data_IF_714051709150
#
_entry.id   IF_714051709150
#
_cell.length_a   1.000
_cell.length_b   1.000
_cell.length_c   1.000
_cell.angle_alpha   90.00
_cell.angle_beta   90.00
_cell.angle_gamma   90.00
#
_symmetry.space_group_name_H-M   'P 1'
#
loop_
_entity.id
_entity.type
_entity.pdbx_description
1 polymer ?
#
# COMPACT_ATOMS: atom_id res chain seq x y z
N UNK A 1 -23.56 -5.91 -27.57
CA UNK A 1 -21.93 -5.59 -27.21
C UNK A 1 -20.94 -6.58 -27.12
N UNK A 2 -19.92 -6.47 -27.83
CA UNK A 2 -18.71 -7.34 -27.94
C UNK A 2 -18.24 -7.99 -26.71
N UNK A 3 -18.43 -8.20 -25.56
CA UNK A 3 -17.61 -8.42 -24.60
C UNK A 3 -16.08 -9.32 -24.99
N UNK A 4 -15.26 -8.57 -25.27
CA UNK A 4 -13.92 -8.65 -25.76
C UNK A 4 -13.70 -9.68 -24.40
N UNK A 5 -13.28 -11.06 -23.83
CA UNK A 5 -12.83 -11.77 -22.45
C UNK A 5 -11.12 -11.45 -23.04
N UNK A 6 -10.91 -10.51 -22.62
CA UNK A 6 -9.00 -10.19 -21.90
C UNK A 6 -9.04 -11.55 -20.42
N UNK A 7 -8.05 -11.85 -21.10
CA UNK A 7 -6.98 -13.13 -19.73
C UNK A 7 -6.42 -11.92 -19.43
N UNK A 8 -6.85 -11.09 -17.70
CA UNK A 8 -5.84 -11.03 -17.09
C UNK A 8 -4.98 -11.80 -16.25
N UNK A 9 -3.22 -11.18 -15.85
CA UNK A 9 -2.71 -11.86 -14.93
C UNK A 9 -2.46 -11.35 -13.71
N UNK A 10 -2.21 -11.42 -12.49
CA UNK A 10 -2.05 -11.27 -11.23
C UNK A 10 -1.01 -11.48 -10.94
N UNK A 11 -0.34 -9.70 -11.18
CA UNK A 11 1.21 -9.85 -11.13
C UNK A 11 1.59 -9.10 -9.17
N UNK A 12 0.53 -9.25 -8.86
CA UNK A 12 0.52 -9.06 -6.95
C UNK A 12 -0.43 -8.84 -6.42
N UNK A 13 -0.18 -9.17 -5.25
CA UNK A 13 -1.73 -8.61 -4.36
C UNK A 13 -2.06 -7.74 -3.30
N UNK A 14 -2.94 -7.36 -3.23
CA UNK A 14 -3.28 -6.50 -1.52
C UNK A 14 -3.71 -7.50 -0.65
N UNK A 15 -3.45 -6.88 0.99
CA UNK A 15 -3.98 -7.68 1.87
C UNK A 15 -5.33 -7.50 1.66
N UNK A 16 -6.91 -8.71 1.94
CA UNK A 16 -8.18 -8.63 1.71
C UNK A 16 -8.66 -7.31 2.15
N UNK A 17 -8.25 -6.45 3.44
CA UNK A 17 -9.44 -5.27 3.54
C UNK A 17 -8.53 -3.85 2.87
N UNK A 18 -7.33 -4.15 2.42
CA UNK A 18 -6.75 -2.82 1.67
C UNK A 18 -7.31 -2.68 0.28
N UNK A 19 -7.63 -1.24 0.07
CA UNK A 19 -8.18 -0.68 -0.90
C UNK A 19 -7.28 -0.27 -2.01
N UNK A 20 -7.80 0.14 -3.11
CA UNK A 20 -7.25 0.70 -3.98
C UNK A 20 -6.06 0.18 -5.05
N UNK A 21 -5.10 0.72 -5.73
CA UNK A 21 -4.84 0.25 -7.11
C UNK A 21 -3.96 -1.10 -6.56
N UNK A 22 -4.26 -2.03 -8.12
CA UNK A 22 -3.88 -2.86 -8.65
C UNK A 22 -3.23 -3.47 -9.92
N UNK A 23 -2.58 -3.97 -10.16
CA UNK A 23 -2.18 -4.24 -11.51
C UNK A 23 -2.38 -5.37 -11.72
N UNK A 24 -2.94 -5.87 -13.73
CA UNK A 24 -3.30 -7.10 -14.07
C UNK A 24 -2.20 -6.82 -15.48
N UNK A 25 -1.63 -7.92 -15.55
CA UNK A 25 -1.00 -7.98 -17.29
C UNK A 25 -2.35 -8.64 -18.22
N UNK A 26 -2.03 -7.52 -19.86
CA UNK A 26 -2.84 -8.34 -20.84
C UNK A 26 -2.34 -10.00 -21.33
N UNK A 27 -1.08 -9.79 -20.83
CA UNK A 27 -0.32 -10.62 -21.43
C UNK A 27 0.87 -11.43 -20.49
N UNK A 28 1.17 -12.67 -20.73
CA UNK A 28 1.61 -13.40 -20.00
C UNK A 28 3.76 -13.10 -20.26
N UNK A 29 3.99 -12.56 -20.91
CA UNK A 29 5.09 -12.08 -21.22
C UNK A 29 5.46 -10.35 -19.97
N UNK A 30 4.47 -9.88 -20.40
CA UNK A 30 4.12 -8.52 -19.78
C UNK A 30 3.98 -8.57 -18.07
N UNK A 31 3.21 -10.16 -18.04
CA UNK A 31 3.01 -10.54 -16.51
C UNK A 31 4.13 -11.01 -15.71
N UNK A 32 5.43 -11.80 -16.72
CA UNK A 32 6.57 -11.79 -15.86
C UNK A 32 7.43 -10.96 -15.48
N UNK A 33 7.50 -10.12 -16.66
CA UNK A 33 8.47 -8.83 -15.98
C UNK A 33 8.01 -8.00 -15.12
N UNK A 34 6.68 -7.84 -15.49
CA UNK A 34 6.25 -6.71 -14.10
C UNK A 34 6.55 -7.73 -12.61
N UNK A 35 6.11 -9.12 -12.26
CA UNK A 35 6.14 -10.05 -11.71
C UNK A 35 8.06 -10.11 -10.57
N UNK A 36 8.45 -9.64 -11.86
CA UNK A 36 10.08 -9.35 -11.43
C UNK A 36 10.11 -8.12 -10.93
N UNK A 37 9.87 -6.91 -11.62
CA UNK A 37 9.92 -5.73 -10.67
C UNK A 37 9.23 -5.87 -9.68
N UNK A 38 7.94 -6.36 -8.93
CA UNK A 38 7.80 -6.77 -7.97
C UNK A 38 8.72 -6.99 -6.66
N UNK A 39 9.21 -8.45 -7.14
CA UNK A 39 9.87 -9.55 -6.32
C UNK A 39 11.47 -8.50 -6.44
N UNK A 40 11.75 -8.28 -7.28
CA UNK A 40 13.03 -6.76 -6.73
C UNK A 40 12.97 -5.57 -6.21
N UNK A 41 11.88 -5.42 -5.93
CA UNK A 41 11.67 -3.59 -5.60
C UNK A 41 11.70 -3.35 -6.47
N UNK A 42 11.92 -3.10 -7.53
CA UNK A 42 12.08 -2.13 -8.47
C UNK A 42 10.75 -1.23 -8.98
N UNK A 43 9.37 -1.55 -8.17
CA UNK A 43 8.31 -0.62 -7.89
C UNK A 43 8.57 0.12 -7.50
N UNK A 44 8.41 1.50 -6.68
CA UNK A 44 7.99 2.34 -6.24
C UNK A 44 6.48 2.04 -6.15
N UNK A 45 6.18 2.02 -4.36
CA UNK A 45 4.72 1.67 -4.17
C UNK A 45 4.48 3.23 -2.95
N UNK A 46 3.41 3.33 -3.02
CA UNK A 46 2.55 4.61 -2.01
C UNK A 46 1.52 3.94 -1.94
N UNK A 47 1.20 4.42 -0.72
CA UNK A 47 0.00 3.81 0.06
C UNK A 47 -0.81 5.31 1.15
N UNK A 48 -1.84 5.37 1.40
CA UNK A 48 -2.68 6.63 2.21
C UNK A 48 -2.94 5.29 3.75
N UNK A 49 -2.52 6.04 4.86
CA UNK A 49 -3.50 5.31 5.74
C UNK A 49 -4.00 6.77 6.64
N UNK A 50 -5.37 6.06 7.43
CA UNK A 50 -5.64 7.07 8.27
C UNK A 50 -5.32 6.33 9.64
N UNK A 51 -4.75 6.90 10.83
CA UNK A 51 -4.96 6.52 12.22
C UNK A 51 -6.05 7.92 12.91
N UNK A 52 -6.14 6.74 14.34
CA UNK A 52 -6.64 7.71 15.78
C UNK A 52 -5.81 8.46 16.32
N UNK A 53 -4.62 8.36 16.74
CA UNK A 53 -3.82 8.99 17.01
C UNK A 53 -2.69 9.66 16.02
N UNK A 54 -1.77 10.87 16.44
CA UNK A 54 -0.32 11.29 15.71
C UNK A 54 0.21 10.28 16.20
N UNK A 55 1.76 10.07 14.99
CA UNK A 55 3.37 10.46 15.35
C UNK A 55 3.63 11.74 15.83
N UNK A 56 4.40 11.34 16.41
CA UNK A 56 5.76 12.67 17.01
C UNK A 56 5.78 13.55 15.91
N UNK A 57 6.26 12.80 15.07
CA UNK A 57 6.59 13.54 13.82
C UNK A 57 6.11 13.87 12.75
N UNK A 58 6.02 14.75 11.99
CA UNK A 58 5.20 14.87 10.55
C UNK A 58 5.78 13.77 9.67
N UNK A 59 7.23 13.51 9.51
CA UNK A 59 7.58 12.66 8.35
C UNK A 59 8.78 12.02 9.30
N UNK A 60 9.00 10.75 8.96
CA UNK A 60 10.12 9.61 9.57
C UNK A 60 10.00 8.25 8.86
N UNK A 61 10.96 7.53 9.16
CA UNK A 61 11.24 6.42 8.70
C UNK A 61 11.40 5.09 9.95
N UNK A 62 10.43 4.47 9.44
CA UNK A 62 10.22 3.03 10.32
C UNK A 62 11.11 1.75 9.83
N UNK A 63 11.66 1.48 11.01
CA UNK A 63 12.37 0.63 10.58
C UNK A 63 12.42 -0.83 11.62
N UNK A 64 11.37 -1.86 11.19
CA UNK A 64 11.46 -2.86 12.26
C UNK A 64 11.95 -4.35 11.79
N UNK A 65 11.61 -5.03 12.47
CA UNK A 65 11.87 -6.66 12.13
C UNK A 65 10.49 -7.83 12.01
N UNK A 66 10.31 -8.17 11.36
CA UNK A 66 8.99 -9.32 11.33
C UNK A 66 9.56 -10.68 12.42
N UNK A 67 8.42 -11.24 12.55
CA UNK A 67 9.15 -12.95 13.29
C UNK A 67 9.87 -13.17 12.55
N UNK A 68 10.30 -13.71 11.39
CA UNK A 68 11.55 -14.16 10.55
C UNK A 68 12.56 -12.89 10.86
N UNK A 69 12.69 -12.30 11.82
CA UNK A 69 14.20 -11.64 11.81
C UNK A 69 14.64 -10.29 10.41
N UNK A 70 13.61 -10.71 9.80
CA UNK A 70 13.36 -9.72 8.35
C UNK A 70 13.04 -8.27 8.07
N UNK A 71 14.14 -7.25 7.43
CA UNK A 71 13.83 -6.01 7.68
C UNK A 71 12.58 -5.65 6.72
N UNK A 72 11.62 -4.94 7.98
CA UNK A 72 10.93 -3.86 7.45
C UNK A 72 11.17 -2.85 7.19
N UNK A 73 10.63 -2.25 6.30
CA UNK A 73 11.60 -0.61 5.82
C UNK A 73 10.07 0.30 5.11
N UNK A 74 9.40 1.57 5.79
CA UNK A 74 9.23 2.06 4.92
C UNK A 74 9.06 3.40 5.84
N UNK A 75 9.14 4.52 4.87
CA UNK A 75 8.49 6.15 4.93
C UNK A 75 7.31 6.63 4.71
N UNK A 76 7.15 7.66 5.99
CA UNK A 76 5.78 8.12 6.11
C UNK A 76 6.07 9.92 5.97
N UNK A 77 5.17 10.33 5.62
CA UNK A 77 4.69 11.80 5.71
C UNK A 77 3.34 12.30 6.35
N UNK A 78 2.87 13.31 7.12
CA UNK A 78 1.75 13.36 7.45
C UNK A 78 0.93 14.26 5.94
N UNK A 79 0.01 14.23 6.14
CA UNK A 79 -1.12 14.68 5.05
C UNK A 79 -2.38 14.95 5.44
N UNK A 80 -3.15 16.26 4.79
CA UNK A 80 -4.14 16.82 5.07
C UNK A 80 -5.30 15.98 4.03
N UNK A 81 -6.43 15.13 4.51
CA UNK A 81 -7.24 14.53 3.78
C UNK A 81 -8.70 14.81 4.56
N UNK A 82 -10.06 15.06 3.86
CA UNK A 82 -10.97 16.19 4.03
C UNK A 82 -11.83 15.15 5.87
N UNK A 83 -11.86 14.14 5.77
CA UNK A 83 -12.13 13.35 6.74
C UNK A 83 -11.83 13.11 7.86
N UNK A 84 -10.37 12.88 7.83
CA UNK A 84 -9.49 12.18 8.51
C UNK A 84 -8.96 13.62 9.00
N UNK A 85 -8.23 13.33 10.43
CA UNK A 85 -6.83 14.42 10.60
C UNK A 85 -5.88 13.89 11.17
N UNK A 86 -5.32 12.90 11.29
CA UNK A 86 -4.12 11.97 11.41
C UNK A 86 -3.85 10.57 9.99
N UNK A 87 -4.02 11.13 8.68
CA UNK A 87 -3.48 10.32 7.29
C UNK A 87 -1.93 11.15 7.61
N UNK A 88 -1.23 9.24 6.66
CA UNK A 88 0.21 9.07 6.20
C UNK A 88 -0.10 9.03 4.53
N UNK A 89 1.07 10.01 4.15
CA UNK A 89 0.94 9.49 2.51
C UNK A 89 2.87 8.48 3.33
N UNK A 90 2.42 7.00 2.69
CA UNK A 90 3.72 5.88 3.13
C UNK A 90 4.51 5.45 1.70
N UNK A 91 5.63 5.64 1.91
CA UNK A 91 6.62 4.66 0.49
C UNK A 91 6.73 3.80 1.13
N UNK A 92 6.49 2.58 0.23
CA UNK A 92 6.89 1.51 1.12
C UNK A 92 8.52 0.88 0.67
N UNK A 93 9.53 0.57 1.04
CA UNK A 93 10.60 0.19 0.36
C UNK A 93 10.70 -1.60 0.27
N UNK A 94 10.36 -1.94 1.18
CA UNK A 94 10.20 -3.51 1.45
C UNK A 94 8.55 -3.86 0.87
N UNK A 95 8.35 -5.30 0.74
CA UNK A 95 6.97 -5.56 0.34
C UNK A 95 6.55 -7.10 1.43
N UNK A 96 6.10 -6.72 2.98
CA UNK A 96 6.33 -7.84 3.54
C UNK A 96 4.32 -8.03 3.38
N UNK A 97 4.12 -9.16 4.11
CA UNK A 97 2.50 -9.76 4.27
C UNK A 97 2.32 -8.88 6.09
N UNK A 98 1.17 -7.92 5.45
CA UNK A 98 0.58 -6.76 6.46
C UNK A 98 1.76 -5.66 6.75
N UNK A 99 2.66 -5.42 6.08
CA UNK A 99 3.93 -5.08 6.57
C UNK A 99 3.28 -3.28 7.36
N UNK A 100 3.05 -2.56 6.73
CA UNK A 100 2.48 -1.55 6.80
C UNK A 100 1.10 -1.20 8.34
N UNK A 101 0.50 -2.58 8.17
CA UNK A 101 -0.15 -2.87 9.57
C UNK A 101 0.62 -2.63 10.34
N UNK A 102 1.43 -3.88 10.54
CA UNK A 102 2.38 -4.15 11.46
C UNK A 102 3.19 -3.29 12.02
N UNK A 103 3.91 -2.34 11.01
CA UNK A 103 5.15 -1.12 11.24
C UNK A 103 3.97 -0.16 12.30
N UNK A 104 2.81 0.40 11.68
CA UNK A 104 2.01 1.04 12.38
C UNK A 104 2.15 1.14 13.54
N UNK A 105 1.36 -0.42 14.30
CA UNK A 105 0.55 -1.18 15.19
C UNK A 105 2.09 -0.89 16.38
N UNK A 106 3.46 -1.40 15.58
CA UNK A 106 4.34 -1.65 17.20
C UNK A 106 4.60 -0.65 17.24
N UNK A 107 4.43 0.96 16.51
CA UNK A 107 4.57 2.04 16.58
C UNK A 107 3.76 2.92 17.20
N UNK A 108 2.81 2.29 18.03
CA UNK A 108 1.46 2.45 19.04
C UNK A 108 0.85 3.58 18.07
N UNK A 109 0.74 3.64 16.93
CA UNK A 109 -0.25 4.34 16.12
C UNK A 109 -1.03 3.40 15.23
N UNK A 110 -1.75 2.44 15.58
CA UNK A 110 -2.77 1.61 14.54
C UNK A 110 -3.93 2.12 13.80
N UNK A 111 -4.04 1.70 12.23
CA UNK A 111 -4.44 1.87 11.31
C UNK A 111 -6.23 1.68 11.86
N UNK A 112 -6.73 2.63 11.38
CA UNK A 112 -8.14 2.79 11.62
C UNK A 112 -9.23 1.18 11.08
N UNK A 113 -9.79 0.61 11.80
CA UNK A 113 -10.38 -0.58 11.34
C UNK A 113 -9.44 -1.56 10.84
N UNK A 114 -8.27 -1.47 11.78
CA UNK A 114 -7.16 -2.93 11.43
C UNK A 114 -7.74 -3.58 12.50
N UNK A 115 -8.75 -4.49 12.27
CA UNK A 115 -9.37 -5.94 13.36
C UNK A 115 -8.00 -6.95 13.92
N UNK A 116 -6.75 -6.79 13.23
CA UNK A 116 -5.34 -8.03 13.31
C UNK A 116 -4.78 -7.32 14.27
N UNK A 117 -4.67 -5.87 14.30
CA UNK A 117 -3.43 -5.06 14.98
C UNK A 117 -4.36 -4.14 16.39
N UNK A 118 -5.40 -3.56 15.67
CA UNK A 118 -6.14 -2.25 17.10
C UNK A 118 -6.72 -3.17 17.94
N UNK A 119 -7.55 -4.21 17.48
CA UNK A 119 -9.19 -4.13 17.83
C UNK A 119 -10.37 -3.48 17.67
N UNK A 120 -9.36 -2.15 16.75
CA UNK A 120 -10.64 -1.03 16.51
C UNK A 120 -12.22 -1.42 15.47
N UNK A 121 -13.35 -1.31 16.16
CA UNK A 121 -14.51 -1.63 15.84
C UNK A 121 -14.95 -0.75 14.45
N UNK A 122 -14.13 -0.51 13.36
CA UNK A 122 -14.17 0.44 12.11
C UNK A 122 -14.41 -0.58 11.06
N UNK A 123 -16.05 0.35 10.31
CA UNK A 123 -16.05 -1.08 9.31
C UNK A 123 -15.29 -1.51 8.14
N UNK A 124 -14.09 -1.21 7.81
CA UNK A 124 -13.58 -0.70 6.97
C UNK A 124 -12.02 -0.43 7.53
N UNK A 125 -10.81 -1.22 6.68
CA UNK A 125 -9.32 -0.65 6.94
C UNK A 125 -9.13 0.61 6.56
N UNK A 126 -8.51 1.11 7.03
CA UNK A 126 -8.20 2.79 6.28
C UNK A 126 -6.87 2.88 5.87
N UNK A 127 -6.78 1.91 5.12
CA UNK A 127 -5.16 1.70 4.45
C UNK A 127 -5.40 1.58 2.86
N UNK A 128 -4.94 2.21 2.04
CA UNK A 128 -5.48 2.28 0.52
C UNK A 128 -4.07 2.62 -0.39
N UNK A 129 -3.99 1.48 -1.14
CA UNK A 129 -2.59 1.52 -2.25
C UNK A 129 -3.09 2.80 -3.18
N UNK A 130 -2.14 3.91 -2.97
CA UNK A 130 -2.76 5.28 -3.74
C UNK A 130 -1.81 5.57 -4.44
N UNK A 131 -0.34 5.01 -4.97
CA UNK A 131 -0.03 5.34 -6.17
C UNK A 131 1.53 4.07 -6.20
N UNK A 132 1.23 4.00 -7.81
CA UNK A 132 2.45 3.17 -8.22
C UNK A 132 2.99 3.28 -9.40
N UNK A 133 4.90 3.37 -9.08
CA UNK A 133 5.59 3.85 -10.51
C UNK A 133 6.33 3.21 -10.38
N UNK A 134 6.32 2.79 -11.62
CA UNK A 134 7.27 1.78 -12.48
C UNK A 134 7.80 1.79 -13.97
N UNK A 135 9.03 1.75 -14.28
CA UNK A 135 9.76 1.74 -15.41
C UNK A 135 9.26 0.04 -16.24
N UNK A 136 8.82 0.22 -17.33
CA UNK A 136 8.63 -1.25 -17.76
C UNK A 136 9.27 -0.81 -19.52
N UNK A 137 9.99 -1.63 -20.58
CA UNK A 137 10.32 -1.21 -21.99
C UNK A 137 10.71 -0.14 -21.89
N UNK A 138 11.83 0.41 -20.87
CA UNK A 138 12.28 1.53 -21.28
C UNK A 138 11.31 2.99 -21.00
N UNK A 139 10.12 2.84 -21.24
CA UNK A 139 8.94 3.99 -20.39
C UNK A 139 8.66 3.86 -19.13
N UNK A 140 8.26 4.90 -18.63
CA UNK A 140 7.75 4.91 -17.45
C UNK A 140 6.34 5.54 -16.95
N UNK A 141 5.81 4.36 -15.83
CA UNK A 141 4.15 4.15 -15.86
C UNK A 141 3.98 4.52 -14.40
N UNK A 142 3.34 5.50 -14.07
CA UNK A 142 2.56 6.24 -13.52
C UNK A 142 1.23 6.14 -13.22
N UNK A 143 0.78 5.54 -12.29
CA UNK A 143 -0.53 5.38 -11.69
C UNK A 143 -0.98 6.06 -10.24
N UNK A 144 -2.13 6.98 -9.96
CA UNK A 144 -2.46 7.37 -8.54
C UNK A 144 -3.92 7.12 -8.89
N UNK A 145 -4.46 7.16 -7.59
CA UNK A 145 -6.23 6.98 -7.45
C UNK A 145 -6.52 8.59 -6.62
N UNK A 146 -7.73 8.63 -6.70
CA UNK A 146 -8.05 9.75 -5.75
C UNK A 146 -8.36 9.28 -4.22
N UNK A 147 -7.88 9.56 -3.02
CA UNK A 147 -7.72 8.95 -1.64
C UNK A 147 -9.07 8.94 -1.31
N UNK A 148 -9.84 10.77 -1.46
CA UNK A 148 -10.77 10.88 -0.33
C UNK A 148 -12.06 9.92 -0.98
N UNK A 149 -12.40 9.60 -1.72
CA UNK A 149 -13.21 8.64 -2.91
C UNK A 149 -13.34 7.30 -1.75
N UNK A 150 -12.01 6.57 -1.24
CA UNK A 150 -11.51 5.41 -0.71
C UNK A 150 -11.34 5.42 0.46
N UNK A 151 -11.04 6.58 1.47
CA UNK A 151 -11.05 6.55 2.97
C UNK A 151 -12.42 7.29 3.58
N UNK A 152 -13.25 7.45 2.45
CA UNK A 152 -14.48 8.41 3.10
C UNK A 152 -15.63 6.95 3.56
#
# INVERSE_FOLDING_TARGET
ENVIEHKLYIVHRLDKDTSGLMLFAKNRITASKISLLFSTNKITKYYIAATNTKFNKNTDTLINYNSDKKQLKLAYRKIQLDNHENCYLIKLFTGKKHQIRLQFYLNKNPIIGDKKFSGNKFNKLLLCSYKIIFKLYGKFYKFKINPNKILS
#
